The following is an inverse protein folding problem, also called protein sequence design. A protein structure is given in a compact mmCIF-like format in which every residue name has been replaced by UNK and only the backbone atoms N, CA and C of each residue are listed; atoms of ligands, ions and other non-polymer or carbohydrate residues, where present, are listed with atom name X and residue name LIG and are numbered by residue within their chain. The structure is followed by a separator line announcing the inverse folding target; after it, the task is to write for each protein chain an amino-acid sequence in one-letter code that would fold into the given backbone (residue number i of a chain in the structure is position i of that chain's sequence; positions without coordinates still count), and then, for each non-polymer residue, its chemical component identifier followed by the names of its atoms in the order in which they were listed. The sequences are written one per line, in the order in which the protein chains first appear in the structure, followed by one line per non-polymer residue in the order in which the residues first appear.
data_IF_718250437057
#
_entry.id   IF_718250437057
#
_cell.length_a   1.000
_cell.length_b   1.000
_cell.length_c   1.000
_cell.angle_alpha   90.00
_cell.angle_beta   90.00
_cell.angle_gamma   90.00
#
_symmetry.space_group_name_H-M   'P 1'
#
loop_
_entity.id
_entity.type
_entity.pdbx_description
1 polymer ?
#
# COMPACT_ATOMS: atom_id res chain seq x y z
N UNK A 1 -1.45 -12.56 -19.62
CA UNK A 1 -0.79 -13.02 -18.41
C UNK A 1 -1.65 -13.71 -17.52
N UNK A 2 -0.80 -14.66 -16.68
CA UNK A 2 -1.77 -15.58 -15.91
C UNK A 2 -2.02 -14.83 -14.93
N UNK A 3 -2.87 -15.07 -13.93
CA UNK A 3 -3.09 -14.16 -12.51
C UNK A 3 -2.01 -15.04 -11.68
N UNK A 4 -1.52 -16.20 -11.49
CA UNK A 4 -0.03 -16.45 -10.90
C UNK A 4 0.67 -15.73 -11.28
N UNK A 5 1.11 -15.61 -12.57
CA UNK A 5 2.43 -14.80 -13.18
C UNK A 5 2.14 -13.36 -12.31
N UNK A 6 1.25 -12.53 -12.88
CA UNK A 6 1.23 -11.24 -12.10
C UNK A 6 0.96 -11.17 -10.78
N UNK A 7 0.59 -12.01 -10.00
CA UNK A 7 0.70 -12.00 -8.48
C UNK A 7 2.28 -12.40 -8.50
N UNK A 8 2.93 -13.48 -8.68
CA UNK A 8 4.51 -13.45 -8.94
C UNK A 8 5.18 -12.18 -8.63
N UNK A 9 5.18 -11.51 -10.03
CA UNK A 9 5.70 -9.96 -10.72
C UNK A 9 5.53 -9.49 -9.27
N UNK A 10 4.09 -8.85 -8.88
CA UNK A 10 3.98 -8.13 -7.59
C UNK A 10 4.17 -7.83 -6.35
N UNK A 11 4.27 -9.68 -6.46
CA UNK A 11 4.79 -9.86 -4.76
C UNK A 11 6.83 -9.75 -4.95
N UNK A 12 7.40 -10.30 -5.94
CA UNK A 12 8.60 -9.17 -6.37
C UNK A 12 8.94 -8.00 -6.07
N UNK A 13 7.89 -7.19 -6.68
CA UNK A 13 8.37 -5.47 -6.97
C UNK A 13 8.23 -5.69 -5.19
N UNK A 14 6.50 -5.72 -4.20
CA UNK A 14 6.71 -5.80 -3.33
C UNK A 14 8.10 -5.82 -1.92
N UNK A 15 8.67 -7.12 -2.31
CA UNK A 15 9.95 -7.63 -1.35
C UNK A 15 10.93 -6.69 -1.88
N UNK A 16 11.00 -6.16 -2.87
CA UNK A 16 12.01 -5.63 -3.36
C UNK A 16 12.09 -4.05 -2.88
N UNK A 17 10.76 -3.24 -2.86
CA UNK A 17 10.51 -2.06 -2.14
C UNK A 17 10.69 -1.80 -0.74
N UNK A 18 10.25 -3.75 -0.06
CA UNK A 18 10.58 -3.77 1.15
C UNK A 18 11.91 -3.55 1.68
N UNK A 19 12.87 -4.36 0.83
CA UNK A 19 14.03 -4.46 1.13
C UNK A 19 14.69 -3.24 1.03
N UNK A 20 14.33 -2.43 -0.10
CA UNK A 20 14.94 -0.85 -0.34
C UNK A 20 14.97 -0.24 0.60
N UNK A 21 13.73 0.17 1.42
CA UNK A 21 13.56 0.67 2.73
C UNK A 21 14.01 0.01 3.74
N UNK A 22 14.31 -0.73 4.41
CA UNK A 22 15.56 -1.60 5.01
C UNK A 22 17.45 -1.11 4.82
N UNK A 23 17.62 -0.89 3.56
CA UNK A 23 18.78 -0.43 2.97
C UNK A 23 18.52 1.47 3.38
N UNK A 24 17.40 1.91 3.12
CA UNK A 24 17.24 3.74 3.31
C UNK A 24 17.69 3.89 5.24
N UNK A 25 17.04 3.19 5.58
CA UNK A 25 16.93 3.13 7.19
C UNK A 25 18.48 3.03 7.62
N UNK A 26 18.96 1.83 7.43
CA UNK A 26 20.28 1.14 7.72
C UNK A 26 21.44 2.37 7.34
N UNK A 27 21.33 3.05 6.11
CA UNK A 27 22.27 4.59 5.48
C UNK A 27 21.98 5.75 5.98
N UNK A 28 20.69 5.99 7.14
CA UNK A 28 20.25 6.79 7.87
C UNK A 28 21.43 7.11 9.15
N UNK A 29 22.22 7.91 9.18
CA UNK A 29 23.06 8.25 10.43
C UNK A 29 22.28 8.46 11.81
N UNK A 30 20.83 9.32 11.91
CA UNK A 30 20.00 8.93 12.85
C UNK A 30 19.08 7.78 13.24
N UNK A 31 19.63 7.21 14.21
CA UNK A 31 18.85 5.69 14.99
C UNK A 31 17.23 6.37 14.64
N UNK A 32 16.62 4.96 14.17
CA UNK A 32 14.90 5.37 14.03
C UNK A 32 14.39 5.84 15.29
N UNK A 33 14.73 6.08 16.78
CA UNK A 33 14.17 6.72 17.46
C UNK A 33 14.34 8.25 17.37
N UNK A 34 15.45 8.52 16.87
CA UNK A 34 15.48 10.49 16.49
C UNK A 34 15.13 10.84 15.53
N UNK A 35 14.14 10.30 14.19
CA UNK A 35 13.87 10.40 13.45
C UNK A 35 12.53 11.37 13.86
N UNK A 36 12.51 12.60 12.74
CA UNK A 36 11.31 13.49 12.74
C UNK A 36 9.98 12.76 12.13
N UNK A 37 9.13 12.89 13.39
CA UNK A 37 7.75 12.31 13.30
C UNK A 37 7.10 12.12 11.63
N UNK A 38 7.37 12.68 10.98
CA UNK A 38 7.25 12.91 9.45
C UNK A 38 7.85 11.69 8.58
N UNK A 39 8.88 11.80 9.14
CA UNK A 39 9.66 10.14 8.47
C UNK A 39 9.54 8.98 8.91
N UNK A 40 9.31 8.90 10.19
CA UNK A 40 8.56 7.70 11.04
C UNK A 40 7.28 7.10 9.95
N UNK A 41 6.37 8.48 10.11
CA UNK A 41 5.45 8.05 8.52
C UNK A 41 4.96 7.63 7.89
N UNK A 42 6.17 8.22 6.76
CA UNK A 42 7.24 7.99 5.34
C UNK A 42 7.18 6.57 5.94
N UNK A 43 8.29 6.06 6.26
CA UNK A 43 8.68 4.87 6.53
C UNK A 43 7.68 3.83 7.13
N UNK A 44 6.88 4.13 7.41
CA UNK A 44 5.56 2.97 8.07
C UNK A 44 4.38 3.16 7.09
N UNK A 45 4.30 3.92 6.58
CA UNK A 45 3.59 3.91 4.98
C UNK A 45 4.14 3.41 4.28
N UNK A 46 5.60 3.39 3.48
CA UNK A 46 6.43 2.47 2.46
C UNK A 46 6.07 1.46 2.77
N UNK A 47 6.67 0.48 4.16
CA UNK A 47 6.51 -0.62 4.13
C UNK A 47 5.17 -0.88 4.68
N UNK A 48 4.50 -0.32 4.43
CA UNK A 48 2.61 -1.35 4.74
C UNK A 48 2.00 -1.16 3.50
N UNK A 49 2.62 0.04 2.77
CA UNK A 49 2.04 -0.16 1.21
C UNK A 49 3.30 -0.95 0.61
N UNK A 50 3.90 -2.11 1.03
CA UNK A 50 4.78 -2.95 0.29
C UNK A 50 4.20 -4.40 1.35
N UNK A 51 4.79 -4.37 2.01
CA UNK A 51 3.41 -5.99 3.11
C UNK A 51 2.24 -6.21 2.81
N UNK A 52 1.67 -5.36 2.51
CA UNK A 52 -0.07 -5.59 2.18
C UNK A 52 -0.30 -6.33 1.00
N UNK A 53 0.47 -5.59 -0.04
CA UNK A 53 -0.02 -5.99 -1.58
C UNK A 53 1.01 -7.32 -1.61
N UNK A 54 2.07 -7.99 -0.95
CA UNK A 54 3.05 -9.32 -0.75
C UNK A 54 1.76 -9.86 -0.07
N UNK A 55 1.54 -9.73 1.24
CA UNK A 55 0.30 -10.36 1.79
C UNK A 55 -0.73 -10.67 1.30
N UNK A 56 -1.14 -9.87 0.13
CA UNK A 56 -2.53 -10.35 -0.71
C UNK A 56 -1.61 -11.21 -1.77
N UNK A 57 -0.66 -11.13 -2.25
CA UNK A 57 -0.46 -11.75 -3.29
C UNK A 57 0.06 -13.07 -3.08
N UNK A 58 0.41 -13.79 -1.81
CA UNK A 58 0.68 -15.11 -1.17
C UNK A 58 -0.76 -15.07 -0.84
N UNK A 59 -1.05 -14.86 -0.10
CA UNK A 59 -2.72 -15.22 -0.19
C UNK A 59 -3.32 -15.60 -1.67
N UNK A 60 -3.44 -14.53 -2.59
CA UNK A 60 -3.66 -15.02 -3.52
C UNK A 60 -3.05 -16.47 -4.36
N UNK A 61 -1.64 -16.42 -4.61
CA UNK A 61 -1.09 -17.12 -4.78
C UNK A 61 -1.51 -19.00 -3.92
N UNK A 62 -1.66 -18.95 -3.02
CA UNK A 62 -2.12 -20.23 -2.31
C UNK A 62 -3.47 -20.68 -2.54
N UNK A 63 -4.15 -19.73 -2.86
CA UNK A 63 -5.70 -20.27 -2.85
C UNK A 63 -5.60 -20.52 -4.93
N UNK A 64 -4.53 -20.14 -5.51
CA UNK A 64 -4.48 -21.07 -6.42
C UNK A 64 -3.99 -22.59 -6.57
N UNK A 65 -3.82 -23.08 -5.71
CA UNK A 65 -3.13 -24.03 -5.19
C UNK A 65 -4.07 -24.99 -5.53
N UNK A 66 -5.10 -24.50 -4.42
CA UNK A 66 -6.36 -25.36 -4.40
C UNK A 66 -6.77 -25.59 -5.92
N UNK A 67 -7.40 -27.14 -6.11
CA UNK A 67 -7.95 -27.70 -7.14
C UNK A 67 -9.40 -28.62 -6.83
N UNK A 68 -10.35 -28.41 -7.47
CA UNK A 68 -10.65 -27.29 -8.55
C UNK A 68 -10.41 -25.67 -8.56
N UNK A 69 -10.09 -24.42 -9.17
CA UNK A 69 -10.36 -23.23 -8.30
C UNK A 69 -11.29 -22.66 -8.11
N UNK A 70 -11.40 -22.29 -7.27
CA UNK A 70 -13.46 -21.42 -7.08
C UNK A 70 -13.74 -20.56 -7.87
N UNK A 71 -14.82 -20.61 -7.70
CA UNK A 71 -15.02 -19.42 -9.05
C UNK A 71 -15.27 -17.98 -8.64
N UNK A 72 -15.35 -18.12 -7.06
CA UNK A 72 -15.72 -17.04 -6.07
C UNK A 72 -13.92 -16.39 -5.42
N UNK A 73 -12.77 -17.12 -6.02
CA UNK A 73 -11.72 -17.11 -4.99
C UNK A 73 -11.28 -15.48 -5.50
N UNK A 74 -11.75 -14.67 -6.62
CA UNK A 74 -11.43 -13.23 -6.27
C UNK A 74 -11.94 -12.35 -5.69
N UNK A 75 -13.44 -12.49 -5.75
CA UNK A 75 -14.50 -12.31 -4.54
C UNK A 75 -13.82 -12.13 -3.51
N UNK A 76 -13.64 -13.49 -2.87
CA UNK A 76 -13.02 -13.56 -1.17
C UNK A 76 -11.92 -12.49 -0.85
N UNK A 77 -10.88 -13.08 -2.00
CA UNK A 77 -9.47 -11.61 -2.06
C UNK A 77 -9.77 -10.57 -2.05
N UNK A 78 -10.49 -9.84 -3.00
CA UNK A 78 -11.38 -8.63 -2.68
C UNK A 78 -12.15 -7.91 -1.68
N UNK A 79 -12.65 -8.73 -1.33
CA UNK A 79 -13.32 -8.67 -0.01
C UNK A 79 -12.41 -8.49 1.16
N UNK A 80 -11.20 -9.13 0.97
CA UNK A 80 -10.22 -9.22 2.24
C UNK A 80 -9.24 -8.37 2.24
N UNK A 81 -9.05 -7.88 0.21
CA UNK A 81 -8.46 -6.73 0.89
C UNK A 81 -9.34 -5.17 0.50
N UNK A 82 -10.02 -5.32 0.85
CA UNK A 82 -11.17 -4.07 1.28
C UNK A 82 -11.00 -3.49 2.42
N UNK A 83 -11.30 -4.94 3.12
CA UNK A 83 -11.30 -4.72 4.61
C UNK A 83 -10.14 -4.08 5.12
N UNK A 84 -8.87 -5.21 5.18
CA UNK A 84 -7.65 -4.41 5.28
C UNK A 84 -7.33 -2.99 4.66
N UNK A 85 -7.53 -3.44 3.57
CA UNK A 85 -7.42 -1.30 2.80
C UNK A 85 -8.29 -0.54 3.68
N UNK A 86 -9.69 -0.82 4.03
CA UNK A 86 -10.42 0.05 4.54
C UNK A 86 -9.36 0.49 6.17
N UNK A 87 -9.53 -0.74 6.92
CA UNK A 87 -8.57 -0.48 8.06
C UNK A 87 -7.57 0.32 8.09
N UNK A 88 -6.58 -0.15 7.03
CA UNK A 88 -5.71 1.00 6.95
C UNK A 88 -5.67 2.25 6.94
N UNK A 89 -6.56 2.51 5.67
CA UNK A 89 -7.53 3.55 5.67
C UNK A 89 -7.68 4.84 7.18
N UNK A 90 -8.42 4.20 7.59
CA UNK A 90 -9.10 4.30 9.02
C UNK A 90 -7.51 4.70 10.18
N UNK A 91 -6.42 3.69 9.95
CA UNK A 91 -5.68 4.00 11.22
C UNK A 91 -5.02 4.97 10.99
N UNK A 92 -4.49 5.10 9.44
CA UNK A 92 -3.70 6.05 8.81
C UNK A 92 -4.11 7.70 8.86
N UNK A 93 -5.36 8.01 8.70
CA UNK A 93 -5.77 9.06 9.00
C UNK A 93 -5.96 9.74 10.27
N UNK A 94 -6.08 8.67 11.24
CA UNK A 94 -6.33 8.69 12.61
C UNK A 94 -4.63 9.48 12.90
N UNK A 95 -3.67 8.49 12.24
CA UNK A 95 -2.32 9.03 13.03
C UNK A 95 -1.84 10.52 11.91
N UNK A 96 -2.24 10.23 10.76
CA UNK A 96 -2.10 12.22 10.04
C UNK A 96 -2.92 12.79 10.99
N UNK A 97 -4.22 12.48 10.99
CA UNK A 97 -4.98 13.30 11.66
C UNK A 97 -4.45 14.59 12.92
N UNK A 98 -3.67 13.18 13.78
CA UNK A 98 -2.76 13.54 15.29
C UNK A 98 -1.45 14.60 14.91
N UNK A 99 -0.77 14.50 13.64
CA UNK A 99 0.85 14.89 13.32
C UNK A 99 0.15 16.29 12.71
N UNK A 100 -0.83 16.32 11.68
CA UNK A 100 -1.46 17.34 10.99
C UNK A 100 -2.04 18.50 11.70
N UNK A 101 -2.54 18.20 12.78
CA UNK A 101 -3.23 19.03 14.26
C UNK A 101 -1.73 19.76 14.60
N UNK A 102 -0.62 18.94 14.26
CA UNK A 102 0.47 20.08 14.91
C UNK A 102 1.38 20.35 13.98
N UNK A 103 1.14 19.74 12.14
CA UNK A 103 2.17 20.40 11.72
C UNK A 103 1.97 20.75 9.99
N UNK A 104 1.06 20.81 9.74
CA UNK A 104 0.00 20.68 8.33
C UNK A 104 -0.30 21.91 7.94
N UNK A 105 0.21 22.74 8.95
CA UNK A 105 -0.08 24.47 8.42
C UNK A 105 0.99 25.01 7.37
N UNK A 106 1.88 24.28 7.63
CA UNK A 106 3.37 24.97 6.40
C UNK A 106 3.50 24.51 5.10
N UNK A 107 3.00 23.68 4.51
CA UNK A 107 3.34 23.26 3.39
C UNK A 107 2.14 22.64 2.03
N UNK A 108 1.64 23.68 0.96
CA UNK A 108 1.02 23.55 0.36
C UNK A 108 0.70 22.04 -0.53
N UNK A 109 2.18 21.53 -0.90
CA UNK A 109 2.09 20.48 -1.61
C UNK A 109 2.19 19.11 -1.13
N UNK A 110 2.21 19.29 -0.11
CA UNK A 110 2.04 18.16 1.08
C UNK A 110 0.29 17.76 1.38
N UNK A 111 -0.05 18.73 1.89
CA UNK A 111 -1.80 18.66 1.54
C UNK A 111 -2.43 18.51 0.37
N UNK A 112 -1.91 18.44 -0.91
CA UNK A 112 -2.33 18.64 -2.23
C UNK A 112 -1.98 16.48 -2.68
N UNK A 113 -0.67 16.36 -2.08
CA UNK A 113 -0.66 14.88 -2.34
C UNK A 113 -1.17 13.78 -1.57
N UNK A 114 -1.60 14.30 -0.19
CA UNK A 114 -2.48 13.65 0.47
C UNK A 114 -3.81 13.52 0.05
N UNK A 115 -4.67 14.60 -0.35
CA UNK A 115 -5.95 14.71 -0.86
C UNK A 115 -5.79 13.45 -2.02
N UNK A 116 -4.96 13.96 -3.01
CA UNK A 116 -4.85 13.09 -4.50
C UNK A 116 -4.78 11.49 -4.27
N UNK A 117 -3.92 11.05 -3.36
CA UNK A 117 -3.82 9.55 -2.60
C UNK A 117 -4.78 9.17 -2.06
N UNK A 118 -5.37 10.04 -1.06
CA UNK A 118 -6.26 9.45 -0.38
C UNK A 118 -7.75 9.16 -1.42
N UNK A 119 -8.02 10.13 -2.62
CA UNK A 119 -9.13 10.06 -3.56
C UNK A 119 -8.48 8.55 -4.25
N UNK A 120 -7.67 8.41 -4.23
CA UNK A 120 -7.30 7.66 -5.52
C UNK A 120 -7.79 6.14 -4.71
N UNK A 121 -7.17 6.36 -3.18
CA UNK A 121 -7.48 5.27 -2.14
C UNK A 121 -8.64 4.74 -2.24
N UNK A 122 -9.94 5.98 -1.96
CA UNK A 122 -11.35 5.72 -2.22
C UNK A 122 -11.64 4.85 -3.53
N UNK A 123 -11.38 5.03 -4.37
CA UNK A 123 -11.63 4.99 -5.56
C UNK A 123 -11.03 3.14 -5.54
N UNK A 124 -9.99 2.89 -5.72
CA UNK A 124 -9.49 1.56 -5.51
C UNK A 124 -10.39 0.76 -4.55
N UNK A 125 -10.90 1.04 -3.02
CA UNK A 125 -11.81 0.50 -2.14
C UNK A 125 -13.07 0.11 -2.61
N UNK A 126 -13.73 1.21 -3.45
CA UNK A 126 -14.73 1.23 -3.99
C UNK A 126 -15.21 0.22 -5.09
N UNK A 127 -13.51 -0.38 -6.08
CA UNK A 127 -13.08 -1.01 -7.00
C UNK A 127 -13.23 -2.24 -6.20
N UNK A 128 -12.75 -2.01 -5.44
CA UNK A 128 -12.51 -3.99 -4.42
C UNK A 128 -14.00 -4.43 -4.42
N UNK A 129 -14.52 -3.25 -3.44
CA UNK A 129 -16.13 -3.74 -3.04
C UNK A 129 -16.75 -4.25 -3.99
N UNK A 130 -16.98 -3.41 -5.65
CA UNK A 130 -17.85 -3.92 -6.40
C UNK A 130 -17.16 -4.88 -7.28
N UNK A 131 -16.07 -5.11 -6.90
CA UNK A 131 -15.70 -6.72 -7.69
C UNK A 131 -15.90 -7.90 -6.64
N UNK A 132 -15.92 -7.79 -5.35
CA UNK A 132 -16.48 -8.66 -4.44
C UNK A 132 -17.81 -8.94 -4.37
N UNK A 133 -18.86 -7.75 -4.97
CA UNK A 133 -20.07 -7.86 -4.81
C UNK A 133 -20.49 -8.53 -5.87
N UNK A 134 -20.26 -7.67 -7.27
CA UNK A 134 -20.91 -8.02 -8.62
C UNK A 134 -19.94 -8.97 -9.53
N UNK A 135 -18.66 -8.21 -9.27
CA UNK A 135 -17.54 -8.67 -10.84
C UNK A 135 -16.90 -10.18 -10.47
N UNK A 136 -16.42 -10.36 -9.49
CA UNK A 136 -15.36 -11.57 -9.27
C UNK A 136 -14.46 -11.81 -9.89
N UNK A 137 -14.22 -10.54 -10.74
CA UNK A 137 -12.61 -10.41 -11.90
C UNK A 137 -11.24 -10.67 -11.28
N UNK A 138 -10.53 -11.08 -11.95
CA UNK A 138 -9.19 -10.76 -11.32
C UNK A 138 -8.50 -9.24 -11.64
N UNK A 139 -8.62 -8.76 -12.00
CA UNK A 139 -8.19 -7.37 -12.97
C UNK A 139 -8.29 -5.87 -11.58
N UNK A 140 -9.82 -6.35 -10.91
CA UNK A 140 -9.80 -5.08 -9.87
C UNK A 140 -8.96 -5.81 -8.54
N UNK A 141 -8.83 -6.76 -8.31
CA UNK A 141 -8.18 -7.10 -7.23
C UNK A 141 -7.03 -6.75 -7.38
N UNK A 142 -6.24 -7.35 -8.80
CA UNK A 142 -4.88 -6.82 -9.17
C UNK A 142 -4.71 -5.35 -9.23
N UNK A 143 -5.34 -4.33 -9.71
CA UNK A 143 -5.63 -3.01 -9.75
C UNK A 143 -5.06 -2.56 -8.21
N UNK A 144 -5.82 -2.87 -7.23
CA UNK A 144 -5.71 -2.70 -6.10
C UNK A 144 -4.29 -2.69 -5.10
N UNK A 145 -3.46 -3.94 -5.86
CA UNK A 145 -1.82 -4.22 -4.93
C UNK A 145 -1.41 -3.33 -6.19
N UNK A 146 -1.79 -2.86 -7.18
CA UNK A 146 -0.54 -1.68 -8.39
C UNK A 146 -0.55 -0.68 -7.76
N UNK A 147 -1.96 -0.20 -6.85
CA UNK A 147 -2.31 1.26 -6.57
C UNK A 147 -1.54 1.44 -4.89
N UNK A 148 -1.59 0.10 -4.20
CA UNK A 148 -0.78 0.01 -3.33
C UNK A 148 1.17 0.16 -3.57
N UNK A 149 1.25 -0.84 -4.43
CA UNK A 149 2.71 -0.77 -4.85
C UNK A 149 3.52 0.46 -5.29
N UNK A 150 2.49 1.54 -6.28
CA UNK A 150 2.59 3.11 -6.77
C UNK A 150 2.73 3.68 -5.75
N UNK A 151 1.73 3.75 -4.60
CA UNK A 151 2.03 4.14 -3.78
C UNK A 151 3.30 4.53 -2.76
N UNK A 152 3.38 2.80 -2.71
CA UNK A 152 4.93 2.52 -1.90
C UNK A 152 5.61 3.02 -2.51
N UNK A 153 6.11 2.88 -3.87
CA UNK A 153 6.88 3.56 -4.62
C UNK A 153 7.05 5.36 -4.95
N UNK A 154 6.43 5.75 -4.64
CA UNK A 154 6.00 7.46 -4.42
C UNK A 154 6.88 7.80 -3.22
N UNK A 155 5.98 7.02 -2.00
CA UNK A 155 6.71 7.18 -1.09
C UNK A 155 8.36 7.00 -0.63
N UNK A 156 8.64 6.20 -1.38
CA UNK A 156 10.14 6.10 -1.47
C UNK A 156 11.16 7.23 -2.27
N UNK A 157 10.63 7.30 -3.69
CA UNK A 157 11.37 7.95 -4.07
C UNK A 157 11.03 9.57 -3.00
N UNK A 158 9.92 10.06 -2.42
CA UNK A 158 10.11 11.31 -1.48
C UNK A 158 10.98 11.32 -0.20
N UNK A 159 11.13 9.55 0.39
CA UNK A 159 12.11 9.41 1.16
C UNK A 159 13.68 10.15 0.66
N UNK A 160 14.03 9.68 -0.63
CA UNK A 160 15.23 9.89 -0.77
C UNK A 160 15.03 10.98 -1.39
N UNK A 161 14.13 11.63 -2.17
CA UNK A 161 14.42 13.13 -3.03
C UNK A 161 14.39 14.39 -1.99
N UNK A 162 13.11 13.98 -0.94
CA UNK A 162 13.00 15.02 0.07
C UNK A 162 14.24 15.19 1.42
N UNK A 163 15.19 14.64 1.29
CA UNK A 163 15.89 14.59 2.18
C UNK A 163 15.90 16.18 2.48
N UNK A 164 15.59 17.48 3.05
CA UNK A 164 16.30 18.18 4.31
C UNK A 164 17.41 17.87 4.94
N UNK A 165 18.09 18.97 4.29
CA UNK A 165 19.61 19.16 4.70
C UNK A 165 19.17 20.33 6.02
#
# INVERSE_FOLDING_TARGET
MEPGEALSTAAQIAVTLAGFAGVVVVFRRESVHDWSPVDKLRLRLLLINSILPLVLCMIGLLLLTIRPVPADIWRWCSGFAFVVSLLFAITMTKHFRRLALREVQSEPLTRFVFYLFGTIGIAANLLQLYNAASLGAFWPFFAGIVVQLVTGMFQFARMILLRHE
#
